data_IF_552134422016
#
_entry.id   IF_552134422016
#
_cell.length_a   1.000
_cell.length_b   1.000
_cell.length_c   1.000
_cell.angle_alpha   90.00
_cell.angle_beta   90.00
_cell.angle_gamma   90.00
#
_symmetry.space_group_name_H-M   'P 1'
#
loop_
_entity.id
_entity.type
_entity.pdbx_description
1 polymer ?
#
# COMPACT_ATOMS: atom_id res chain seq x y z
N UNK A 1 -2.98 -20.43 12.17
CA UNK A 1 -3.49 -19.70 11.47
C UNK A 1 -5.12 -19.75 12.82
N UNK A 2 -5.54 -18.67 13.17
CA UNK A 2 -6.67 -18.87 14.14
C UNK A 2 -7.89 -19.53 13.61
N UNK A 3 -8.11 -21.09 14.08
CA UNK A 3 -8.93 -22.11 13.37
C UNK A 3 -10.60 -21.28 13.32
N UNK A 4 -11.07 -21.59 12.13
CA UNK A 4 -12.55 -20.86 11.97
C UNK A 4 -13.25 -21.63 12.60
N UNK A 5 -13.32 -22.50 13.24
CA UNK A 5 -14.39 -23.45 14.09
C UNK A 5 -13.97 -22.85 15.67
N UNK A 6 -12.73 -22.15 16.49
CA UNK A 6 -12.88 -21.84 17.29
C UNK A 6 -12.96 -19.80 17.77
N UNK A 7 -14.95 -19.69 16.92
CA UNK A 7 -15.56 -18.70 17.59
C UNK A 7 -14.81 -17.51 18.77
N UNK A 8 -15.15 -18.44 19.47
CA UNK A 8 -14.91 -17.73 20.90
C UNK A 8 -13.75 -16.88 21.04
N UNK A 9 -12.72 -17.33 20.10
CA UNK A 9 -11.64 -16.57 19.93
C UNK A 9 -11.72 -15.42 19.11
N UNK A 10 -12.16 -15.91 18.22
CA UNK A 10 -12.63 -14.48 16.66
C UNK A 10 -13.12 -13.45 17.63
N UNK A 11 -14.54 -13.50 18.29
CA UNK A 11 -15.19 -12.89 18.83
C UNK A 11 -14.49 -11.84 19.86
N UNK A 12 -13.11 -12.45 20.57
CA UNK A 12 -12.34 -11.55 20.83
C UNK A 12 -11.30 -10.19 20.38
N UNK A 13 -10.98 -10.60 18.81
CA UNK A 13 -10.49 -10.10 18.22
C UNK A 13 -11.53 -8.65 17.72
N UNK A 14 -10.64 -7.71 17.77
CA UNK A 14 -11.05 -6.20 17.47
C UNK A 14 -11.31 -6.41 15.67
N UNK A 15 -12.41 -4.90 15.40
CA UNK A 15 -13.07 -5.37 14.03
C UNK A 15 -13.60 -4.13 14.04
N UNK A 16 -14.16 -3.49 12.68
CA UNK A 16 -14.51 -1.93 12.68
C UNK A 16 -15.66 -1.75 13.07
N UNK A 17 -16.74 -3.32 13.20
CA UNK A 17 -18.24 -2.81 13.66
C UNK A 17 -18.08 -4.19 15.07
N UNK A 18 -17.17 -4.53 15.49
CA UNK A 18 -17.25 -5.75 16.56
C UNK A 18 -17.95 -6.76 16.34
N UNK A 19 -17.75 -7.32 15.35
CA UNK A 19 -18.48 -8.08 14.70
C UNK A 19 -17.37 -9.93 14.10
N UNK A 20 -16.62 -9.21 14.89
CA UNK A 20 -15.67 -10.26 14.45
C UNK A 20 -15.53 -11.94 14.28
N UNK A 21 -16.98 -12.51 15.26
CA UNK A 21 -17.67 -13.44 15.20
C UNK A 21 -18.35 -14.13 13.89
N UNK A 22 -19.18 -12.94 13.15
CA UNK A 22 -18.91 -13.82 11.86
C UNK A 22 -18.35 -13.98 10.76
N UNK A 23 -16.64 -13.42 11.02
CA UNK A 23 -16.06 -13.74 10.10
C UNK A 23 -15.49 -15.00 9.56
N UNK A 24 -15.44 -16.06 10.18
CA UNK A 24 -15.58 -17.39 9.64
C UNK A 24 -16.40 -18.32 8.86
N UNK A 25 -17.88 -17.95 9.02
CA UNK A 25 -18.65 -18.07 8.73
C UNK A 25 -18.63 -17.29 6.88
N UNK A 26 -17.97 -16.39 6.82
CA UNK A 26 -18.12 -15.63 5.59
C UNK A 26 -17.03 -15.92 4.87
N UNK A 27 -16.12 -16.41 5.61
CA UNK A 27 -14.16 -17.03 5.20
C UNK A 27 -14.57 -18.55 4.56
N UNK A 28 -15.84 -18.94 4.98
CA UNK A 28 -15.88 -20.64 4.86
C UNK A 28 -17.07 -20.15 3.10
N UNK A 29 -17.99 -19.52 3.62
CA UNK A 29 -18.40 -19.15 2.51
C UNK A 29 -17.84 -18.89 1.06
N UNK A 30 -16.86 -17.85 1.28
CA UNK A 30 -16.10 -17.32 0.24
C UNK A 30 -15.23 -18.23 -0.60
N UNK A 31 -14.74 -19.45 0.63
CA UNK A 31 -14.23 -20.50 0.31
C UNK A 31 -14.74 -21.44 -0.81
N UNK A 32 -16.04 -21.60 -0.79
CA UNK A 32 -16.75 -22.01 -1.40
C UNK A 32 -17.71 -21.39 -2.88
N UNK A 33 -17.90 -20.38 -2.33
CA UNK A 33 -18.13 -19.72 -3.85
C UNK A 33 -16.96 -18.57 -4.51
N UNK A 34 -16.32 -17.87 -3.84
CA UNK A 34 -14.93 -17.23 -4.90
C UNK A 34 -15.71 -16.02 -5.22
N UNK A 35 -16.89 -15.63 -4.59
CA UNK A 35 -17.73 -14.56 -4.93
C UNK A 35 -17.00 -13.36 -4.83
N UNK A 36 -16.47 -12.47 -5.70
CA UNK A 36 -15.96 -11.10 -5.67
C UNK A 36 -16.60 -10.18 -4.60
N UNK A 37 -17.79 -9.74 -5.15
CA UNK A 37 -18.59 -8.78 -4.14
C UNK A 37 -18.35 -9.56 -2.43
N UNK A 38 -18.76 -10.61 -2.45
CA UNK A 38 -18.28 -10.95 -0.75
C UNK A 38 -16.92 -10.80 -0.31
N UNK A 39 -16.09 -11.01 -1.41
CA UNK A 39 -14.69 -10.97 -0.90
C UNK A 39 -14.29 -9.37 -0.30
N UNK A 40 -14.79 -8.85 -1.05
CA UNK A 40 -14.94 -6.99 -1.22
C UNK A 40 -15.22 -6.36 0.14
N UNK A 41 -16.76 -7.17 0.11
CA UNK A 41 -17.54 -6.77 1.68
C UNK A 41 -16.67 -7.07 2.89
N UNK A 42 -16.10 -8.13 2.85
CA UNK A 42 -15.06 -8.86 3.17
C UNK A 42 -13.95 -7.76 4.35
N UNK A 43 -13.31 -7.45 2.99
CA UNK A 43 -12.18 -6.82 3.03
C UNK A 43 -12.44 -5.27 3.61
N UNK A 44 -13.50 -4.69 2.89
CA UNK A 44 -13.84 -3.18 3.17
C UNK A 44 -14.81 -3.13 4.42
N UNK A 45 -15.50 -3.63 4.35
CA UNK A 45 -16.58 -3.49 5.91
C UNK A 45 -16.19 -4.55 7.19
N UNK A 46 -15.50 -5.36 6.95
CA UNK A 46 -15.73 -6.43 7.91
C UNK A 46 -14.42 -6.11 8.66
N UNK A 47 -13.16 -6.36 7.65
CA UNK A 47 -11.83 -6.42 8.16
C UNK A 47 -11.11 -5.47 8.28
N UNK A 48 -11.70 -4.32 7.50
CA UNK A 48 -11.00 -3.41 7.40
C UNK A 48 -12.15 -2.00 7.00
N UNK A 49 -12.04 -0.64 8.05
CA UNK A 49 -13.11 0.45 7.56
C UNK A 49 -12.05 1.41 7.68
N UNK A 50 -12.40 2.07 6.21
CA UNK A 50 -11.05 3.81 5.94
C UNK A 50 -9.96 3.68 6.21
N UNK A 51 -9.68 2.12 5.83
CA UNK A 51 -7.90 2.35 5.60
C UNK A 51 -7.51 1.70 7.33
N UNK A 52 -8.13 1.91 7.80
CA UNK A 52 -8.17 1.47 9.13
C UNK A 52 -7.83 -0.22 10.25
N UNK A 53 -6.61 -0.26 10.02
CA UNK A 53 -6.19 -2.10 10.65
C UNK A 53 -6.27 -2.34 11.71
N UNK A 54 -6.94 -3.65 12.01
CA UNK A 54 -7.80 -4.10 13.90
C UNK A 54 -6.94 -5.47 13.69
N UNK A 55 -6.89 -6.19 14.90
CA UNK A 55 -6.60 -7.63 15.27
C UNK A 55 -7.14 -8.34 14.18
N UNK A 56 -8.31 -8.04 13.73
CA UNK A 56 -9.03 -9.26 12.83
C UNK A 56 -8.44 -9.35 11.04
N UNK A 57 -8.10 -8.06 11.08
CA UNK A 57 -7.57 -8.01 9.31
C UNK A 57 -6.17 -8.83 9.73
N UNK A 58 -5.50 -8.72 10.30
CA UNK A 58 -4.07 -9.82 10.32
C UNK A 58 -4.56 -11.19 10.89
N UNK A 59 -5.51 -11.41 11.30
CA UNK A 59 -6.18 -12.91 11.67
C UNK A 59 -6.75 -13.72 9.99
N UNK A 60 -7.26 -12.60 9.09
CA UNK A 60 -7.71 -12.91 8.07
C UNK A 60 -7.00 -13.20 6.95
N UNK A 61 -5.86 -12.11 7.06
CA UNK A 61 -4.92 -12.24 6.08
C UNK A 61 -4.40 -13.59 5.21
N UNK A 62 -4.02 -14.35 6.30
CA UNK A 62 -3.98 -15.66 5.78
C UNK A 62 -4.41 -16.59 4.22
N UNK A 63 -5.82 -16.53 4.98
CA UNK A 63 -6.86 -17.06 4.61
C UNK A 63 -6.94 -16.58 3.29
N UNK A 64 -7.19 -15.04 2.83
CA UNK A 64 -7.28 -14.49 1.95
C UNK A 64 -6.49 -14.69 1.05
N UNK A 65 -4.68 -14.90 1.22
CA UNK A 65 -3.73 -15.42 0.52
C UNK A 65 -4.06 -17.12 0.51
N UNK A 66 -4.85 -17.70 1.10
CA UNK A 66 -4.84 -19.42 1.00
C UNK A 66 -5.94 -19.43 -0.50
N UNK A 67 -7.27 -18.58 0.02
CA UNK A 67 -7.60 -18.49 -1.65
C UNK A 67 -7.16 -17.97 -2.41
N UNK A 68 -6.58 -17.64 -2.96
CA UNK A 68 -5.50 -16.69 -4.28
C UNK A 68 -5.01 -17.99 -4.42
N UNK A 69 -4.27 -19.16 -3.78
CA UNK A 69 -3.78 -20.00 -4.22
C UNK A 69 -4.54 -20.53 -4.68
N UNK A 70 -5.53 -21.48 -4.03
CA UNK A 70 -6.81 -22.14 -4.07
C UNK A 70 -7.79 -22.52 -5.40
N UNK A 71 -7.70 -20.65 -6.25
CA UNK A 71 -8.95 -20.85 -7.19
C UNK A 71 -8.21 -20.83 -8.14
N UNK A 72 -8.95 -21.06 -9.09
CA UNK A 72 -8.42 -21.11 -11.17
C UNK A 72 -9.01 -19.82 -11.47
N UNK A 73 -9.91 -19.04 -10.50
CA UNK A 73 -10.28 -17.82 -11.55
C UNK A 73 -9.52 -16.64 -11.05
N UNK A 74 -8.91 -16.11 -12.41
CA UNK A 74 -7.93 -14.92 -12.68
C UNK A 74 -8.31 -13.69 -11.69
N UNK A 75 -9.71 -13.48 -12.34
CA UNK A 75 -10.37 -12.15 -11.68
C UNK A 75 -10.33 -12.40 -10.34
N UNK A 76 -10.98 -13.37 -9.49
CA UNK A 76 -11.43 -13.69 -8.24
C UNK A 76 -9.66 -13.35 -7.52
N UNK A 77 -8.48 -13.81 -8.37
CA UNK A 77 -7.28 -14.16 -7.66
C UNK A 77 -6.51 -12.14 -7.78
N UNK A 78 -6.97 -11.48 -9.01
CA UNK A 78 -6.36 -10.31 -9.27
C UNK A 78 -7.21 -9.26 -8.07
N UNK A 79 -8.65 -9.38 -7.99
CA UNK A 79 -9.11 -8.66 -7.29
C UNK A 79 -8.94 -8.52 -5.69
N UNK A 80 -8.95 -9.99 -5.32
CA UNK A 80 -8.88 -10.21 -3.81
C UNK A 80 -7.25 -9.82 -3.78
N UNK A 81 -5.91 -10.22 -4.81
CA UNK A 81 -4.60 -9.53 -4.41
C UNK A 81 -5.09 -8.18 -3.96
N UNK A 82 -5.32 -7.23 -5.40
CA UNK A 82 -5.68 -6.06 -5.01
C UNK A 82 -6.16 -5.55 -3.77
N UNK A 83 -7.01 -5.81 -3.48
CA UNK A 83 -8.13 -5.50 -2.49
C UNK A 83 -7.66 -5.67 -0.79
N UNK A 84 -6.58 -7.00 -0.64
CA UNK A 84 -5.69 -7.98 0.59
C UNK A 84 -4.87 -6.88 0.48
N UNK A 85 -3.79 -6.12 -0.59
CA UNK A 85 -2.60 -5.39 -0.29
C UNK A 85 -3.04 -4.04 -0.45
N UNK A 86 -3.89 -3.30 -0.69
CA UNK A 86 -4.48 -1.74 -0.59
C UNK A 86 -4.80 -1.72 1.03
N UNK A 87 -5.24 -2.90 1.97
CA UNK A 87 -5.11 -2.60 3.56
C UNK A 87 -4.20 -1.80 4.02
N UNK A 88 -3.03 -2.81 3.39
CA UNK A 88 -1.42 -2.50 4.28
C UNK A 88 -0.99 -1.40 3.38
N UNK A 89 -1.56 -0.53 2.60
CA UNK A 89 -0.60 0.63 1.50
C UNK A 89 0.17 1.47 2.80
N UNK A 90 -0.62 2.16 3.57
CA UNK A 90 0.01 2.78 4.68
C UNK A 90 0.41 1.98 6.32
N UNK A 91 0.36 0.55 6.38
CA UNK A 91 0.84 0.02 7.53
C UNK A 91 2.74 0.36 7.86
N UNK A 92 2.40 0.75 8.90
CA UNK A 92 4.00 0.95 9.31
C UNK A 92 4.52 0.16 9.89
N UNK A 93 4.22 -1.25 10.03
CA UNK A 93 4.90 -2.60 9.94
C UNK A 93 4.84 -3.01 10.94
N UNK A 94 5.78 -3.81 12.19
CA UNK A 94 5.76 -4.43 13.13
C UNK A 94 5.06 -3.90 14.43
N UNK A 95 5.78 -2.71 14.01
CA UNK A 95 5.51 -1.33 15.61
C UNK A 95 4.40 -1.49 15.61
N UNK A 96 3.53 -0.73 14.40
CA UNK A 96 1.88 -0.77 14.48
C UNK A 96 1.19 -1.98 14.86
N UNK A 97 1.84 -3.08 14.42
CA UNK A 97 0.88 -4.41 14.61
C UNK A 97 0.72 -4.70 15.76
N UNK A 98 1.96 -4.86 16.47
CA UNK A 98 1.94 -4.52 18.21
C UNK A 98 1.42 -3.35 19.12
N UNK A 99 1.10 -2.34 18.38
CA UNK A 99 0.64 -1.52 19.18
C UNK A 99 -0.92 -1.70 19.08
N UNK A 100 -1.82 -2.39 18.29
CA UNK A 100 -2.82 -2.53 17.59
C UNK A 100 -3.33 -4.47 18.77
N UNK A 101 -2.10 -4.74 19.13
CA UNK A 101 -2.49 -5.86 19.59
C UNK A 101 -2.40 -5.69 21.22
N UNK A 102 -1.93 -4.00 21.37
CA UNK A 102 -1.44 -4.23 22.77
C UNK A 102 -2.81 -4.55 24.12
N UNK A 103 -3.61 -3.93 24.01
CA UNK A 103 -4.61 -4.42 24.80
C UNK A 103 -5.67 -5.59 24.40
N UNK A 104 -5.31 -6.28 23.68
CA UNK A 104 -5.95 -7.34 22.87
C UNK A 104 -6.60 -8.02 24.17
N UNK A 105 -7.57 -8.34 23.79
CA UNK A 105 -8.99 -9.36 24.84
C UNK A 105 -8.08 -10.75 24.29
N UNK A 106 -7.35 -10.97 23.11
CA UNK A 106 -7.22 -12.37 22.82
C UNK A 106 -5.84 -13.12 23.63
N UNK A 107 -6.13 -14.29 23.46
CA UNK A 107 -4.88 -15.24 24.34
C UNK A 107 -3.66 -14.73 23.55
N UNK A 108 -2.57 -14.53 24.51
CA UNK A 108 -1.13 -14.42 24.11
C UNK A 108 -0.95 -15.02 23.34
N UNK A 109 -0.92 -16.67 23.48
CA UNK A 109 -0.22 -17.20 22.61
C UNK A 109 -1.01 -17.43 21.24
N UNK A 110 -2.16 -16.99 21.22
CA UNK A 110 -3.21 -16.99 19.72
C UNK A 110 -2.71 -15.50 19.07
N UNK A 111 -2.53 -14.25 19.88
CA UNK A 111 -1.73 -13.50 19.11
C UNK A 111 -0.16 -13.53 18.17
N UNK A 112 0.73 -14.34 19.07
CA UNK A 112 2.24 -14.67 18.41
C UNK A 112 1.20 -15.54 17.10
N UNK A 113 0.32 -16.65 17.35
CA UNK A 113 0.16 -17.64 15.99
C UNK A 113 -0.32 -16.84 14.81
N UNK A 114 -1.07 -15.47 15.23
CA UNK A 114 -1.57 -14.68 14.07
C UNK A 114 -0.60 -14.03 13.41
N UNK A 115 0.23 -13.40 14.52
CA UNK A 115 1.92 -12.33 14.02
C UNK A 115 2.12 -13.25 13.23
N UNK A 116 2.59 -14.45 13.66
CA UNK A 116 3.83 -15.46 13.14
C UNK A 116 3.10 -15.46 11.35
N UNK A 117 1.45 -16.52 11.35
CA UNK A 117 0.88 -16.83 10.60
C UNK A 117 0.34 -15.39 9.48
N UNK A 118 0.64 -14.05 9.52
CA UNK A 118 0.45 -13.03 9.11
C UNK A 118 2.07 -12.93 8.14
N UNK A 119 2.69 -12.76 9.07
CA UNK A 119 4.25 -12.78 8.61
C UNK A 119 5.19 -13.37 7.89
N UNK A 120 4.45 -15.12 7.71
CA UNK A 120 4.89 -16.18 6.66
C UNK A 120 4.20 -15.86 5.59
N UNK A 121 2.89 -15.41 5.87
CA UNK A 121 2.20 -15.17 4.26
C UNK A 121 2.56 -14.33 3.19
N UNK A 122 3.77 -13.16 3.54
CA UNK A 122 4.23 -12.76 2.98
C UNK A 122 5.10 -13.35 1.98
N UNK A 123 6.10 -14.50 2.10
CA UNK A 123 6.49 -15.35 1.51
C UNK A 123 5.63 -15.85 0.28
N UNK A 124 4.79 -15.82 -0.29
CA UNK A 124 3.68 -16.35 -1.27
C UNK A 124 3.72 -15.11 -2.19
N UNK A 125 3.26 -14.10 -2.01
CA UNK A 125 3.21 -12.76 -2.61
C UNK A 125 3.36 -12.42 -3.76
N UNK A 126 4.90 -12.53 -3.55
CA UNK A 126 5.45 -12.70 -5.15
C UNK A 126 5.63 -13.75 -6.09
N UNK A 127 4.96 -14.61 -5.56
CA UNK A 127 4.80 -15.69 -6.31
C UNK A 127 3.77 -15.55 -7.25
N UNK A 128 2.46 -14.79 -6.65
CA UNK A 128 1.25 -14.64 -6.82
C UNK A 128 1.36 -13.05 -7.54
N UNK A 129 2.03 -12.34 -7.20
CA UNK A 129 2.15 -11.16 -8.05
C UNK A 129 2.78 -11.65 -9.85
N UNK A 130 3.65 -12.19 -9.77
CA UNK A 130 4.17 -12.88 -10.53
C UNK A 130 3.17 -13.41 -11.64
N UNK A 131 2.34 -13.81 -11.35
CA UNK A 131 1.08 -14.88 -11.95
C UNK A 131 0.15 -13.85 -12.53
N UNK A 132 -0.52 -12.99 -11.97
CA UNK A 132 -1.18 -11.84 -12.32
C UNK A 132 -0.74 -10.59 -13.26
N UNK A 133 0.81 -11.02 -13.61
CA UNK A 133 1.45 -9.84 -14.28
C UNK A 133 1.03 -9.76 -15.67
N UNK A 134 0.55 -10.71 -16.30
CA UNK A 134 -0.66 -10.70 -17.63
C UNK A 134 -1.62 -10.11 -17.59
N UNK A 135 -2.89 -10.91 -16.25
CA UNK A 135 -4.37 -10.23 -16.08
C UNK A 135 -3.98 -8.77 -15.95
N UNK A 136 -3.02 -7.99 -15.05
CA UNK A 136 -3.19 -6.21 -14.98
C UNK A 136 -2.65 -5.57 -16.01
N UNK A 137 -2.39 -6.66 -17.24
CA UNK A 137 -1.64 -5.06 -18.35
C UNK A 137 -3.37 -5.32 -19.32
N UNK A 138 -4.13 -5.96 -19.30
CA UNK A 138 -5.63 -6.03 -19.50
C UNK A 138 -6.30 -4.46 -19.06
N UNK A 139 -5.84 -4.41 -17.74
CA UNK A 139 -6.91 -3.67 -16.71
C UNK A 139 -6.66 -1.82 -17.07
N UNK A 140 -7.14 -1.50 -16.79
CA UNK A 140 -6.98 0.02 -17.12
C UNK A 140 -5.81 0.80 -16.05
N UNK A 141 -5.32 2.06 -15.85
CA UNK A 141 -4.25 2.74 -15.31
C UNK A 141 -4.63 2.38 -14.20
N UNK A 142 -5.75 3.01 -13.65
CA UNK A 142 -6.28 2.66 -11.96
C UNK A 142 -5.84 1.01 -11.75
N UNK A 143 -6.32 -0.12 -11.81
CA UNK A 143 -5.88 -0.85 -11.58
C UNK A 143 -4.55 -1.31 -11.77
N UNK A 144 -3.94 -0.91 -12.59
CA UNK A 144 -2.06 -1.16 -12.50
C UNK A 144 -1.17 -0.10 -11.80
N UNK A 145 -2.45 1.13 -11.09
CA UNK A 145 -1.22 2.04 -10.38
C UNK A 145 -1.97 1.35 -8.73
N UNK A 146 -2.89 0.42 -8.73
CA UNK A 146 -3.27 -0.32 -7.32
C UNK A 146 -2.27 -1.53 -7.54
N UNK A 147 -1.72 -2.17 -8.41
CA UNK A 147 -1.04 -3.25 -8.65
C UNK A 147 0.71 -2.75 -8.25
N UNK A 148 1.05 -1.80 -8.23
CA UNK A 148 2.25 -0.88 -8.21
C UNK A 148 2.06 -0.78 -7.11
N UNK A 149 1.57 -0.16 -6.31
CA UNK A 149 0.97 -0.25 -3.95
C UNK A 149 0.98 -1.98 -4.27
N UNK A 150 0.12 -2.91 -4.73
CA UNK A 150 0.14 -4.17 -4.25
C UNK A 150 1.53 -4.81 -4.45
N UNK A 151 2.69 -4.26 -5.71
CA UNK A 151 4.07 -5.03 -5.62
C UNK A 151 4.43 -4.29 -4.33
N UNK A 152 4.53 -3.18 -4.09
CA UNK A 152 5.13 -2.78 -2.61
C UNK A 152 5.17 -3.23 -1.68
N UNK A 153 3.77 -3.58 -1.49
CA UNK A 153 3.08 -4.04 -0.03
C UNK A 153 3.78 -6.13 -0.19
N UNK A 154 3.31 -6.33 -1.21
CA UNK A 154 3.87 -7.81 -1.11
C UNK A 154 5.60 -7.50 -1.04
N UNK A 155 6.41 -6.87 -0.96
CA UNK A 155 7.73 -6.95 -0.89
C UNK A 155 8.23 -6.19 0.41
N UNK A 156 7.30 -5.59 1.00
CA UNK A 156 6.78 -4.45 2.88
C UNK A 156 7.98 -3.83 2.59
N UNK A 157 7.82 -2.85 1.57
CA UNK A 157 8.65 -1.55 1.12
C UNK A 157 7.88 -0.99 1.17
N UNK A 158 6.84 -0.56 2.23
CA UNK A 158 5.60 0.32 2.77
C UNK A 158 5.91 1.92 2.22
N UNK A 159 6.72 2.54 2.91
CA UNK A 159 7.02 3.85 2.30
C UNK A 159 7.08 4.22 0.51
N UNK A 160 7.21 3.23 -0.39
CA UNK A 160 6.23 3.32 -1.49
C UNK A 160 5.21 3.27 -1.39
N UNK A 161 4.65 2.03 -0.74
CA UNK A 161 3.11 1.79 -1.30
C UNK A 161 2.36 3.04 -0.20
N UNK A 162 2.58 3.81 0.98
CA UNK A 162 1.99 5.01 1.38
C UNK A 162 1.94 5.77 0.33
N UNK A 163 3.42 6.28 -0.51
CA UNK A 163 3.52 7.56 -1.76
C UNK A 163 2.64 7.47 -2.50
N UNK A 164 1.62 5.95 -3.26
CA UNK A 164 1.50 5.78 -4.39
C UNK A 164 -0.04 5.75 -4.03
N UNK A 165 -0.61 5.00 -2.81
CA UNK A 165 -1.90 5.34 -2.29
C UNK A 165 -1.70 6.71 -2.02
N UNK A 166 -1.76 7.08 -0.90
CA UNK A 166 -1.69 8.67 -0.50
C UNK A 166 -1.93 9.39 -1.81
N UNK A 167 -1.38 9.54 -2.67
CA UNK A 167 -1.30 9.91 -3.99
C UNK A 167 -1.49 9.78 -5.30
N UNK A 168 -2.65 9.01 -5.01
CA UNK A 168 -3.07 8.19 -6.27
C UNK A 168 -3.34 9.41 -7.21
N UNK A 169 -4.17 10.35 -7.27
CA UNK A 169 -4.20 11.45 -8.18
C UNK A 169 -3.53 12.37 -8.98
N UNK A 170 -1.81 12.35 -8.00
CA UNK A 170 -0.20 12.76 -8.46
C UNK A 170 -1.16 14.17 -8.83
N UNK A 171 -1.99 14.98 -8.30
CA UNK A 171 -2.31 16.46 -8.22
C UNK A 171 -1.46 17.08 -6.94
N UNK A 172 -1.21 16.99 -5.54
CA UNK A 172 -0.03 16.75 -4.82
C UNK A 172 0.10 15.93 -4.17
N UNK A 173 2.09 16.02 -3.34
CA UNK A 173 2.55 15.78 -2.69
C UNK A 173 2.87 16.95 -1.30
N UNK A 174 2.77 16.04 0.21
CA UNK A 174 3.30 16.54 1.12
C UNK A 174 4.56 16.29 1.34
N UNK A 175 5.78 17.38 2.39
CA UNK A 175 6.92 17.00 2.02
C UNK A 175 7.34 17.67 3.52
N UNK A 176 8.05 17.23 4.39
CA UNK A 176 9.06 17.98 5.63
C UNK A 176 10.25 18.28 5.36
N UNK A 177 10.55 19.62 5.08
CA UNK A 177 11.85 19.68 5.20
C UNK A 177 12.68 19.28 6.47
N UNK A 178 14.12 18.26 6.62
CA UNK A 178 14.95 17.09 6.93
C UNK A 178 15.77 18.18 8.02
N UNK A 179 15.69 19.48 7.22
CA UNK A 179 16.46 20.61 8.18
C UNK A 179 15.56 21.59 9.30
N UNK A 180 14.67 21.71 9.18
CA UNK A 180 13.66 22.40 10.14
C UNK A 180 12.20 22.55 10.34
N UNK A 181 11.90 20.77 9.97
CA UNK A 181 11.18 20.26 10.14
C UNK A 181 9.54 21.36 9.49
N UNK A 182 9.77 22.24 8.51
CA UNK A 182 8.45 22.72 7.78
C UNK A 182 8.11 22.21 6.69
N UNK A 183 6.73 21.69 6.92
CA UNK A 183 5.89 21.08 6.00
C UNK A 183 5.58 21.81 4.67
N UNK A 184 5.81 21.72 3.63
CA UNK A 184 5.93 21.84 2.46
C UNK A 184 5.28 21.10 1.25
N UNK A 185 4.11 21.90 0.23
CA UNK A 185 3.41 21.60 -0.60
C UNK A 185 4.35 21.21 -2.48
N UNK A 186 3.96 19.80 -3.01
CA UNK A 186 4.01 19.63 -4.42
C UNK A 186 3.34 19.45 -4.96
N UNK A 187 2.95 21.18 -5.81
CA UNK A 187 2.08 20.59 -6.52
C UNK A 187 2.42 20.71 -8.55
N UNK A 188 1.69 19.39 -8.99
CA UNK A 188 1.69 19.05 -9.84
C UNK A 188 1.20 20.18 -10.88
N UNK A 189 1.86 21.11 -11.65
CA UNK A 189 1.52 21.80 -12.60
C UNK A 189 2.20 21.27 -14.40
N UNK A 190 1.14 20.39 -14.54
CA UNK A 190 1.23 19.63 -16.06
C UNK A 190 2.30 18.91 -16.16
N UNK A 191 2.30 17.64 -15.14
CA UNK A 191 3.60 16.95 -15.20
C UNK A 191 5.01 17.71 -15.00
N UNK A 192 5.02 18.64 -13.62
CA UNK A 192 5.89 19.04 -13.21
C UNK A 192 5.86 19.56 -12.01
N UNK A 193 6.18 18.80 -10.84
CA UNK A 193 6.41 18.98 -9.48
C UNK A 193 6.45 20.05 -9.03
N UNK A 194 6.38 21.31 -8.63
CA UNK A 194 6.76 22.78 -8.19
C UNK A 194 6.39 23.00 -6.23
N UNK A 195 7.58 23.64 -5.75
CA UNK A 195 7.39 23.50 -4.64
C UNK A 195 7.02 24.84 -4.11
N UNK A 196 6.20 24.75 -3.11
CA UNK A 196 5.07 25.68 -2.05
C UNK A 196 5.76 25.59 -0.79
N UNK A 197 5.78 26.75 -0.27
CA UNK A 197 5.75 27.03 1.20
C UNK A 197 4.28 26.24 2.07
N UNK A 198 3.35 26.60 1.23
CA UNK A 198 1.86 26.63 1.89
C UNK A 198 0.98 25.99 0.38
N UNK A 199 -0.10 25.55 0.59
CA UNK A 199 -0.62 24.92 -0.36
C UNK A 199 -1.14 26.42 -1.40
N UNK A 200 -1.07 26.30 -2.91
CA UNK A 200 -1.21 27.38 -3.64
C UNK A 200 -2.38 27.73 -4.04
N UNK A 201 -3.59 26.86 -3.40
CA UNK A 201 -5.17 26.99 -3.24
C UNK A 201 -5.30 27.98 -2.80
N UNK A 202 -4.88 27.67 -1.80
CA UNK A 202 -5.51 28.76 -0.51
C UNK A 202 -4.46 30.20 -0.54
N UNK A 203 -3.58 30.05 -0.68
CA UNK A 203 -2.05 30.93 -0.33
C UNK A 203 -1.90 31.32 -2.03
N UNK A 204 -2.10 32.21 -2.77
CA UNK A 204 -1.64 32.64 -4.06
C UNK A 204 -0.94 33.59 -4.08
N UNK A 205 0.07 33.98 -5.12
CA UNK A 205 1.22 34.73 -5.43
C UNK A 205 2.50 34.82 -4.65
N UNK A 206 2.19 32.97 -4.08
CA UNK A 206 3.60 32.69 -2.96
C UNK A 206 4.81 32.84 -3.84
N UNK A 207 6.20 32.16 -3.88
CA UNK A 207 7.18 31.97 -4.65
C UNK A 207 7.22 30.55 -5.10
N UNK A 208 7.55 30.45 -6.21
CA UNK A 208 7.57 28.71 -6.85
C UNK A 208 9.43 28.36 -6.33
N UNK A 209 9.56 27.16 -6.05
CA UNK A 209 10.87 26.91 -5.69
C UNK A 209 10.62 25.90 -6.56
N UNK A 210 11.68 25.40 -7.68
CA UNK A 210 12.19 24.00 -8.67
C UNK A 210 12.32 23.34 -8.06
N UNK A 211 12.17 22.22 -8.26
CA UNK A 211 12.26 20.51 -8.36
C UNK A 211 13.42 20.23 -9.56
N UNK A 212 14.14 19.76 -9.16
CA UNK A 212 15.36 19.03 -9.74
C UNK A 212 14.53 17.36 -10.13
N UNK A 213 14.29 16.62 -11.20
CA UNK A 213 13.83 15.93 -11.35
C UNK A 213 15.07 14.79 -11.08
N UNK A 214 14.88 13.52 -10.66
CA UNK A 214 16.27 12.35 -11.22
C UNK A 214 16.23 12.12 -13.07
N UNK A 215 17.40 11.37 -13.02
CA UNK A 215 18.06 10.78 -14.19
C UNK A 215 17.68 9.51 -13.76
N UNK A 216 17.02 8.74 -14.47
CA UNK A 216 17.61 7.07 -14.36
C UNK A 216 17.26 6.44 -15.89
N UNK A 217 18.43 6.09 -16.49
CA UNK A 217 18.94 5.55 -17.62
C UNK A 217 17.99 4.41 -17.56
N UNK A 218 17.07 3.83 -18.73
CA UNK A 218 16.76 2.07 -18.84
C UNK A 218 17.56 1.55 -18.82
N UNK A 219 18.50 1.78 -18.69
CA UNK A 219 19.93 0.58 -18.32
C UNK A 219 19.97 0.36 -16.73
N UNK A 220 19.53 1.24 -16.16
CA UNK A 220 19.20 1.29 -14.83
C UNK A 220 18.47 0.58 -13.76
N UNK A 221 17.49 0.10 -14.76
CA UNK A 221 16.12 -0.66 -14.34
C UNK A 221 16.68 -1.67 -13.71
N UNK A 222 16.07 -2.22 -12.89
CA UNK A 222 15.63 -3.20 -12.04
C UNK A 222 14.35 -3.86 -11.76
N UNK A 223 13.99 -5.32 -12.00
CA UNK A 223 13.37 -6.11 -11.93
C UNK A 223 13.41 -6.64 -10.57
N UNK A 224 14.55 -6.24 -10.02
CA UNK A 224 14.06 -6.59 -8.68
C UNK A 224 13.31 -5.86 -7.18
N UNK A 225 12.80 -6.12 -6.70
CA UNK A 225 11.73 -5.16 -5.57
C UNK A 225 12.00 -4.94 -4.86
N UNK A 226 13.70 -4.56 -4.07
CA UNK A 226 14.07 -4.42 -2.79
C UNK A 226 14.29 -2.70 -2.44
N UNK A 227 13.95 -2.38 -1.16
CA UNK A 227 14.21 -1.05 -0.98
C UNK A 227 15.15 -0.41 -1.32
N UNK A 228 16.53 -0.78 -1.22
CA UNK A 228 17.61 0.40 -1.73
C UNK A 228 17.70 0.15 -3.48
N UNK A 229 16.20 -0.20 -4.32
CA UNK A 229 16.41 -0.06 -5.30
C UNK A 229 14.80 0.56 -5.69
N UNK A 230 14.23 1.37 -4.74
CA UNK A 230 13.02 1.86 -5.06
C UNK A 230 13.00 2.56 -6.41
N UNK A 231 13.43 3.35 -6.65
CA UNK A 231 13.72 4.44 -7.83
C UNK A 231 13.46 3.42 -9.17
N UNK A 232 14.51 2.37 -8.98
CA UNK A 232 14.92 1.62 -10.00
C UNK A 232 13.92 0.43 -10.75
N UNK A 233 13.03 -0.10 -9.61
CA UNK A 233 12.32 -1.26 -9.62
C UNK A 233 10.82 -0.45 -9.95
N UNK A 234 10.82 0.41 -9.53
CA UNK A 234 9.79 0.96 -9.48
C UNK A 234 9.05 1.90 -10.78
N UNK A 235 10.29 2.71 -11.35
CA UNK A 235 10.48 2.91 -13.02
C UNK A 235 9.90 2.02 -13.80
N UNK A 236 11.04 0.49 -13.43
CA UNK A 236 10.79 -0.27 -14.53
C UNK A 236 9.46 -0.95 -14.32
N UNK A 237 8.72 -1.00 -13.27
CA UNK A 237 6.93 -1.63 -13.54
C UNK A 237 6.36 -0.37 -14.09
N UNK A 238 6.24 0.80 -13.40
CA UNK A 238 5.65 1.93 -14.75
C UNK A 238 5.89 1.77 -15.78
N UNK A 239 7.17 1.46 -16.58
CA UNK A 239 7.02 1.73 -18.14
C UNK A 239 6.60 0.02 -18.45
N UNK A 240 6.56 -1.45 -17.64
CA UNK A 240 5.98 -2.38 -17.82
C UNK A 240 4.30 -2.04 -18.14
N UNK A 241 4.26 -1.50 -17.33
CA UNK A 241 2.40 -1.47 -17.05
C UNK A 241 2.01 -0.94 -17.60
N UNK A 242 2.85 0.42 -18.34
CA UNK A 242 2.15 1.33 -18.96
C UNK A 242 1.57 2.59 -18.33
N UNK A 243 2.07 2.73 -16.86
CA UNK A 243 1.48 3.72 -15.69
C UNK A 243 1.84 5.07 -16.17
N UNK A 244 1.06 5.54 -17.36
CA UNK A 244 1.20 7.18 -18.02
C UNK A 244 1.24 8.43 -16.93
N UNK A 245 -0.11 8.36 -16.20
CA UNK A 245 0.57 9.39 -14.91
C UNK A 245 1.33 9.31 -14.17
N UNK A 246 2.65 8.04 -13.93
CA UNK A 246 3.62 8.21 -12.91
C UNK A 246 5.02 8.17 -14.15
N UNK A 247 4.88 8.40 -14.83
CA UNK A 247 6.04 7.85 -15.71
C UNK A 247 6.91 9.26 -16.07
N UNK A 248 6.50 10.50 -15.51
CA UNK A 248 7.13 12.04 -15.66
C UNK A 248 7.40 12.22 -14.39
N UNK A 249 6.14 12.00 -13.16
CA UNK A 249 6.29 12.20 -11.78
C UNK A 249 7.32 11.04 -10.97
N UNK A 250 7.39 10.54 -11.78
CA UNK A 250 8.49 9.40 -10.41
C UNK A 250 9.83 10.14 -10.30
N UNK A 251 10.38 10.76 -11.88
CA UNK A 251 11.29 11.40 -11.68
C UNK A 251 11.64 12.53 -10.88
N UNK A 252 10.87 12.93 -10.58
CA UNK A 252 10.37 14.54 -9.63
C UNK A 252 10.49 13.88 -8.14
N UNK A 253 9.39 12.70 -7.76
CA UNK A 253 9.49 12.17 -6.61
C UNK A 253 11.03 11.43 -6.04
N UNK A 254 11.52 11.36 -6.98
CA UNK A 254 13.10 10.89 -6.34
C UNK A 254 13.88 12.18 -7.02
N UNK A 255 13.48 13.15 -7.22
CA UNK A 255 13.87 14.24 -6.99
C UNK A 255 14.51 15.00 -6.11
N UNK A 256 15.35 16.40 -6.38
CA UNK A 256 15.67 17.04 -5.14
C UNK A 256 14.99 18.33 -5.65
N UNK A 257 14.92 19.03 -4.13
CA UNK A 257 14.65 20.64 -4.16
C UNK A 257 15.25 21.22 -2.71
N UNK A 258 14.73 22.67 -2.55
CA UNK A 258 15.49 23.49 -2.19
C UNK A 258 14.55 24.13 -0.64
N UNK A 259 14.30 23.95 0.37
CA UNK A 259 13.34 24.02 1.15
C UNK A 259 13.40 25.58 0.74
N UNK A 260 11.71 26.67 0.91
CA UNK A 260 11.30 27.66 1.00
C UNK A 260 11.46 28.28 2.03
N UNK A 261 11.48 27.91 3.42
CA UNK A 261 11.93 28.46 4.27
C UNK A 261 13.31 28.71 5.14
N UNK A 262 14.23 27.87 5.03
CA UNK A 262 15.96 27.52 5.26
C UNK A 262 16.41 27.10 4.48
N UNK A 263 16.08 27.28 3.20
CA UNK A 263 17.38 27.33 1.66
C UNK A 263 18.32 25.93 1.51
N UNK A 264 17.67 24.72 2.46
CA UNK A 264 18.18 23.43 2.58
C UNK A 264 18.18 22.95 1.29
N UNK A 265 18.67 22.04 0.69
CA UNK A 265 18.35 21.57 -0.14
C UNK A 265 18.59 19.67 0.13
N UNK A 266 17.71 18.96 -0.51
CA UNK A 266 17.24 17.66 -0.16
C UNK A 266 16.69 16.47 -0.93
N UNK A 267 16.52 15.67 -0.47
CA UNK A 267 15.43 14.52 -1.54
C UNK A 267 14.08 14.72 -1.20
N UNK A 268 13.54 14.27 -2.40
CA UNK A 268 12.05 14.61 -2.11
C UNK A 268 11.39 13.42 -1.14
N UNK A 269 11.51 11.97 -2.26
CA UNK A 269 10.81 10.96 -1.91
C UNK A 269 11.24 10.38 -0.35
N UNK A 270 12.03 10.70 0.09
CA UNK A 270 12.75 10.22 1.64
C UNK A 270 11.77 10.82 2.51
N UNK A 271 11.50 11.96 2.25
CA UNK A 271 11.07 13.53 3.43
C UNK A 271 9.55 13.64 2.75
N UNK A 272 8.76 12.70 1.79
CA UNK A 272 7.57 12.74 1.82
C UNK A 272 6.65 11.97 2.74
N UNK A 273 5.82 12.96 3.23
CA UNK A 273 4.41 12.16 4.52
C UNK A 273 3.81 11.14 3.80
#
# INVERSE_FOLDING_TARGET
>A
MLPLTEISQWKKLSSAFNNSEEIPELLQKLSETFDIDLMIEITTEYISHQMSLYEVTFAVFPYLIELIEKTEDHEFKLETFLYTMAMFSEYGGDEEMDFIFLDSKCDPEKIVEIKNTFNNSFGKLNQIAVLLELDILKKDEYDKRHFLTALAVSNRIFEVSSVLWRYSENEEYICTCPSCGESLTLWNENDRLVQYKEDPVFVKDQEKFSVEPAVLSKAEYSKAIISEKNYQWLSYYIDKFEVESLRVIINYLFGKTICGYCYTKFEIFENIE
#
